data_IF_525803424852
#
_entry.id   IF_525803424852
#
_cell.length_a   1.000
_cell.length_b   1.000
_cell.length_c   1.000
_cell.angle_alpha   90.00
_cell.angle_beta   90.00
_cell.angle_gamma   90.00
#
_symmetry.space_group_name_H-M   'P 1'
#
loop_
_entity.id
_entity.type
_entity.pdbx_description
1 polymer ?
#
# COMPACT_ATOMS: atom_id res chain seq x y z
N UNK A 1 22.72 8.28 -3.31
CA UNK A 1 22.14 8.25 -3.78
C UNK A 1 20.98 6.95 -3.48
N UNK A 2 19.96 7.61 -3.13
CA UNK A 2 18.98 6.55 -2.39
C UNK A 2 18.68 4.95 -2.74
N UNK A 3 19.31 3.80 -2.21
CA UNK A 3 18.96 2.81 -2.35
C UNK A 3 17.87 2.08 -1.90
N UNK A 4 16.64 1.81 -2.82
CA UNK A 4 14.99 1.60 -2.61
C UNK A 4 14.42 1.56 -3.48
N UNK A 5 13.50 0.68 -3.63
CA UNK A 5 12.11 1.22 -4.56
C UNK A 5 11.49 2.80 -4.68
N UNK A 6 10.99 2.91 -6.01
CA UNK A 6 10.72 4.35 -6.13
C UNK A 6 9.40 3.94 -5.29
N UNK A 7 8.34 5.30 -4.53
CA UNK A 7 7.20 5.13 -3.82
C UNK A 7 6.42 5.26 -4.63
N UNK A 8 5.35 4.78 -5.33
CA UNK A 8 4.15 5.19 -6.42
C UNK A 8 3.15 6.07 -5.52
N UNK A 9 2.69 6.87 -6.59
CA UNK A 9 1.87 7.46 -6.55
C UNK A 9 0.13 6.93 -6.13
N UNK A 10 -0.24 7.02 -4.80
CA UNK A 10 -1.34 6.54 -4.39
C UNK A 10 -2.40 6.85 -5.35
N UNK A 11 -3.04 5.95 -5.78
CA UNK A 11 -4.09 5.46 -7.08
C UNK A 11 -5.40 5.62 -6.65
N UNK A 12 -5.62 4.70 -5.25
CA UNK A 12 -6.21 4.10 -4.22
C UNK A 12 -5.97 3.60 -3.22
N UNK A 13 -7.43 2.32 -2.59
CA UNK A 13 -6.78 1.44 -1.73
C UNK A 13 -6.27 -0.03 -2.39
N UNK A 14 -5.80 0.15 -3.66
CA UNK A 14 -4.94 -0.55 -4.23
C UNK A 14 -3.96 0.02 -5.59
N UNK A 15 -3.15 -0.47 -5.32
CA UNK A 15 -1.82 0.42 -5.82
C UNK A 15 -1.03 -0.86 -6.39
N UNK A 16 -1.18 -1.34 -7.56
CA UNK A 16 -0.31 -2.65 -8.18
C UNK A 16 0.64 -2.19 -9.34
N UNK A 17 1.58 -2.04 -8.30
CA UNK A 17 2.88 -1.88 -9.31
C UNK A 17 4.01 -3.02 -9.51
N UNK A 18 3.95 -3.98 -8.56
CA UNK A 18 4.05 -5.42 -9.24
C UNK A 18 3.71 -6.05 -10.53
N UNK A 19 2.21 -5.39 -11.08
CA UNK A 19 1.35 -6.27 -11.99
C UNK A 19 1.31 -7.51 -11.81
N UNK A 20 0.69 -7.94 -10.45
CA UNK A 20 0.26 -9.16 -9.74
C UNK A 20 -1.01 -9.45 -9.93
N UNK A 21 -1.94 -8.62 -9.83
CA UNK A 21 -3.68 -8.14 -9.80
C UNK A 21 -4.44 -8.22 -10.98
N UNK A 22 -5.14 -8.73 -11.35
CA UNK A 22 -5.81 -9.04 -12.16
C UNK A 22 -7.08 -7.06 -12.32
N UNK A 23 -7.52 -6.66 -13.68
CA UNK A 23 -8.57 -6.07 -13.25
C UNK A 23 -9.58 -6.17 -12.16
N UNK A 24 -9.92 -7.59 -12.09
CA UNK A 24 -11.01 -8.43 -11.07
C UNK A 24 -10.81 -8.33 -10.02
N UNK A 25 -9.79 -8.88 -9.97
CA UNK A 25 -9.05 -9.12 -8.41
C UNK A 25 -9.14 -7.56 -7.57
N UNK A 26 -8.32 -6.25 -8.48
CA UNK A 26 -8.01 -5.09 -7.71
C UNK A 26 -9.45 -4.56 -7.62
N UNK A 27 -10.44 -4.31 -8.38
CA UNK A 27 -11.31 -4.00 -8.10
C UNK A 27 -12.57 -4.73 -7.04
N UNK A 28 -12.35 -5.96 -6.66
CA UNK A 28 -12.91 -6.58 -5.72
C UNK A 28 -12.11 -6.47 -4.67
N UNK A 29 -11.13 -6.22 -4.52
CA UNK A 29 -10.17 -5.65 -3.17
C UNK A 29 -10.53 -4.32 -2.86
N UNK A 30 -10.75 -3.13 -3.75
CA UNK A 30 -10.87 -1.96 -3.70
C UNK A 30 -12.61 -1.78 -3.17
N UNK A 31 -13.30 -2.78 -3.28
CA UNK A 31 -14.54 -1.93 -2.67
C UNK A 31 -14.68 -3.22 -1.46
N UNK A 32 -14.16 -4.02 -1.14
CA UNK A 32 -14.02 -4.58 0.58
C UNK A 32 -13.38 -3.67 1.10
N UNK A 33 -12.22 -3.12 0.74
CA UNK A 33 -11.63 -2.25 1.66
C UNK A 33 -12.58 -1.11 1.59
N UNK A 34 -12.86 -0.65 0.60
CA UNK A 34 -13.74 0.62 0.91
C UNK A 34 -15.18 -0.13 2.12
N UNK A 35 -15.50 -0.89 1.75
CA UNK A 35 -17.04 -1.63 2.84
C UNK A 35 -16.16 -1.59 4.30
N UNK A 36 -15.13 -1.96 4.31
CA UNK A 36 -13.63 -1.87 5.93
C UNK A 36 -13.74 -0.72 6.38
N UNK A 37 -13.61 0.54 5.16
CA UNK A 37 -13.44 1.86 5.77
C UNK A 37 -14.49 2.53 6.42
N UNK A 38 -15.79 2.25 5.94
CA UNK A 38 -17.42 2.45 5.49
C UNK A 38 -17.62 2.03 7.25
N UNK A 39 -17.64 0.53 7.40
CA UNK A 39 -17.78 0.09 8.76
C UNK A 39 -16.59 0.31 9.83
N UNK A 40 -15.64 0.45 9.63
CA UNK A 40 -14.67 0.58 10.86
C UNK A 40 -14.06 2.17 10.96
N UNK A 41 -14.05 2.68 10.45
CA UNK A 41 -13.11 4.16 9.82
C UNK A 41 -11.51 3.66 9.59
N UNK A 42 -11.27 2.62 9.68
CA UNK A 42 -9.78 2.16 9.26
C UNK A 42 -9.67 2.32 7.94
N UNK A 43 -8.86 3.02 7.39
CA UNK A 43 -8.29 2.94 5.92
C UNK A 43 -7.07 2.12 5.38
N UNK A 44 -7.62 1.37 5.14
CA UNK A 44 -6.23 0.30 4.39
C UNK A 44 -6.10 0.54 3.05
N UNK A 45 -4.79 0.38 2.96
CA UNK A 45 -4.07 0.66 1.73
C UNK A 45 -3.30 -0.77 1.48
N UNK A 46 -3.25 -1.39 -0.15
CA UNK A 46 -2.52 -2.55 -0.24
C UNK A 46 -1.59 -1.50 -1.46
N UNK A 47 -0.19 -1.93 -1.03
CA UNK A 47 0.78 -1.86 -1.94
C UNK A 47 1.67 -2.81 -2.63
N UNK A 48 1.55 -3.15 -4.17
CA UNK A 48 2.84 -4.21 -4.56
C UNK A 48 3.73 -3.30 -4.90
N UNK A 49 5.11 -4.06 -5.04
CA UNK A 49 5.84 -3.57 -5.71
C UNK A 49 6.79 -4.96 -5.65
N UNK A 50 7.13 -4.70 -7.16
CA UNK A 50 8.49 -6.41 -7.25
C UNK A 50 9.28 -6.61 -6.28
N UNK A 51 10.03 -5.51 -6.26
CA UNK A 51 11.47 -5.40 -5.38
C UNK A 51 11.19 -4.44 -4.36
N UNK A 52 12.06 -4.62 -2.96
CA UNK A 52 12.29 -3.42 -2.34
C UNK A 52 13.86 -2.29 -2.81
N UNK A 53 14.46 -3.18 -3.84
CA UNK A 53 15.56 -2.47 -4.59
C UNK A 53 16.64 -2.24 -3.41
N UNK A 54 16.94 -3.38 -2.53
CA UNK A 54 18.04 -3.21 -1.53
C UNK A 54 17.16 -2.47 -0.56
N UNK A 55 16.26 -1.88 -0.27
CA UNK A 55 15.70 -1.13 1.08
C UNK A 55 15.46 -2.20 2.29
N UNK A 56 15.51 -1.58 3.54
CA UNK A 56 14.69 -2.76 4.61
C UNK A 56 13.43 -2.20 3.99
N UNK A 57 12.30 -3.26 4.34
CA UNK A 57 10.86 -3.41 4.71
C UNK A 57 10.44 -2.27 5.41
N UNK A 58 10.87 -2.25 6.53
CA UNK A 58 10.41 -0.95 7.76
C UNK A 58 10.69 -0.17 7.06
N UNK A 59 11.79 0.49 6.66
CA UNK A 59 12.33 1.98 6.07
C UNK A 59 11.29 2.45 4.89
N UNK A 60 11.22 1.24 4.29
CA UNK A 60 10.07 1.39 2.91
C UNK A 60 8.57 1.89 3.68
N UNK A 61 8.73 0.89 4.09
CA UNK A 61 7.28 0.89 5.07
C UNK A 61 7.07 2.52 5.85
N UNK A 62 8.17 3.07 5.99
CA UNK A 62 7.71 4.09 6.75
C UNK A 62 7.57 5.03 5.36
N UNK A 63 8.32 5.32 5.00
CA UNK A 63 8.61 5.72 3.32
C UNK A 63 7.03 6.58 2.98
N UNK A 64 6.62 5.16 2.64
CA UNK A 64 5.34 5.05 2.13
C UNK A 64 4.46 5.98 2.97
N UNK A 65 4.04 5.06 4.14
CA UNK A 65 2.84 5.96 5.45
C UNK A 65 3.56 7.20 5.16
N UNK A 66 4.84 7.93 5.52
CA UNK A 66 4.90 9.34 4.99
C UNK A 66 4.37 10.14 3.81
N UNK A 67 4.69 9.55 3.06
CA UNK A 67 4.29 10.06 1.41
C UNK A 67 2.76 10.27 1.04
N UNK A 68 2.16 8.73 1.60
CA UNK A 68 0.49 8.56 1.19
C UNK A 68 -0.51 9.30 3.09
N UNK A 69 0.21 9.40 3.75
CA UNK A 69 -0.22 9.91 4.63
C UNK A 69 -1.66 9.36 5.09
N UNK A 70 -1.45 7.89 5.39
CA UNK A 70 -2.42 7.17 5.42
C UNK A 70 -3.13 7.57 6.81
N UNK A 71 -4.48 7.23 6.96
CA UNK A 71 -5.04 7.52 8.01
C UNK A 71 -5.60 9.11 8.32
N UNK A 72 -6.55 9.31 9.28
CA UNK A 72 -7.30 10.42 9.09
C UNK A 72 -6.87 11.18 10.55
N UNK A 73 -6.34 12.61 9.96
CA UNK A 73 -5.80 13.75 10.81
C UNK A 73 -6.40 13.63 12.32
N UNK A 74 -5.61 13.04 13.49
CA UNK A 74 -6.11 12.78 14.40
C UNK A 74 -6.37 11.49 15.04
N UNK A 75 -6.36 10.45 13.78
CA UNK A 75 -6.47 8.96 14.30
C UNK A 75 -6.16 8.11 13.78
N UNK A 76 -5.22 6.95 14.58
CA UNK A 76 -4.64 6.29 14.21
C UNK A 76 -4.78 4.86 13.05
N UNK A 77 -5.79 4.86 12.43
CA UNK A 77 -6.43 4.17 12.01
C UNK A 77 -5.88 3.96 10.49
N UNK A 78 -5.01 4.32 10.22
CA UNK A 78 -4.01 4.04 8.76
C UNK A 78 -3.70 2.64 9.10
N UNK A 79 -3.72 1.72 8.06
CA UNK A 79 -2.99 0.48 7.10
C UNK A 79 -2.48 0.12 6.02
N UNK A 80 -1.40 -0.31 6.13
CA UNK A 80 -0.23 -0.21 4.50
C UNK A 80 -0.29 -1.79 5.26
N UNK A 81 -0.77 -2.37 3.73
CA UNK A 81 0.30 -4.13 3.56
C UNK A 81 0.80 -3.88 1.78
N UNK A 82 2.17 -3.90 2.47
CA UNK A 82 3.06 -3.74 1.23
C UNK A 82 3.01 -5.67 1.17
N UNK A 83 3.05 -5.54 -0.30
CA UNK A 83 3.35 -6.99 -1.03
C UNK A 83 4.67 -7.12 -1.88
N UNK A 84 5.68 -8.05 -1.29
CA UNK A 84 6.52 -7.92 -2.38
C UNK A 84 6.58 -9.82 -2.98
N UNK A 85 6.40 -9.79 -4.32
CA UNK A 85 6.52 -11.15 -4.11
C UNK A 85 7.66 -11.78 -4.83
N UNK A 86 8.76 -11.09 -5.22
CA UNK A 86 9.90 -11.28 -5.64
C UNK A 86 11.08 -11.39 -4.40
N UNK A 87 10.27 -11.09 -2.92
CA UNK A 87 11.40 -11.46 -1.76
C UNK A 87 10.79 -12.29 -1.25
N UNK A 88 12.04 -13.32 -1.42
CA UNK A 88 12.22 -14.12 -0.65
C UNK A 88 12.98 -14.34 0.64
#
# INVERSE_FOLDING_TARGET
MAFGADIPFLSGRVTDNAEILTEGMRRTLTEQLKSHEESTGNQIAILTIPTLGGAGIEEYAASVFGAWKLGQKGKDNGVLVIVVPDDR
#
